data_IF_452854699898
#
_entry.id   IF_452854699898
#
_cell.length_a   1.000
_cell.length_b   1.000
_cell.length_c   1.000
_cell.angle_alpha   90.00
_cell.angle_beta   90.00
_cell.angle_gamma   90.00
#
_symmetry.space_group_name_H-M   'P 1'
#
loop_
_entity.id
_entity.type
_entity.pdbx_description
1 polymer ?
#
# COMPACT_ATOMS: atom_id res chain seq x y z
N UNK A 1 1.72 -8.56 -10.10
CA UNK A 1 0.89 -7.55 -9.64
C UNK A 1 0.79 -7.29 -8.36
N UNK A 2 1.09 -7.90 -7.10
CA UNK A 2 1.39 -7.19 -6.09
C UNK A 2 2.77 -6.43 -5.70
N UNK A 3 3.21 -6.59 -6.74
CA UNK A 3 4.36 -5.20 -6.45
C UNK A 3 4.05 -3.97 -7.11
N UNK A 4 3.08 -3.83 -8.51
CA UNK A 4 2.65 -2.98 -8.52
C UNK A 4 1.36 -2.13 -7.49
N UNK A 5 0.98 -3.18 -6.83
CA UNK A 5 -0.14 -2.65 -6.04
C UNK A 5 0.66 -2.62 -4.75
N UNK A 6 1.86 -2.69 -4.11
CA UNK A 6 2.33 -2.22 -3.01
C UNK A 6 2.57 -0.84 -3.25
N UNK A 7 3.47 -1.11 -4.91
CA UNK A 7 4.52 0.37 -5.06
C UNK A 7 3.12 1.72 -5.20
N UNK A 8 1.82 1.30 -5.43
CA UNK A 8 0.59 1.89 -5.59
C UNK A 8 -0.05 2.53 -4.49
N UNK A 9 0.41 1.79 -3.48
CA UNK A 9 -0.32 1.95 -1.64
C UNK A 9 0.83 2.81 -1.43
N UNK A 10 1.96 2.54 -1.49
CA UNK A 10 3.60 3.30 -1.00
C UNK A 10 2.65 4.88 -1.28
N UNK A 11 2.36 4.91 -2.62
CA UNK A 11 2.26 6.32 -3.26
C UNK A 11 0.92 6.86 -2.76
N UNK A 12 0.00 6.06 -2.60
CA UNK A 12 -1.04 6.53 -1.63
C UNK A 12 -1.01 7.05 -0.38
N UNK A 13 -0.52 6.05 -0.20
CA UNK A 13 0.44 6.53 1.91
C UNK A 13 1.18 7.68 2.15
N UNK A 14 2.40 7.82 0.99
CA UNK A 14 3.06 8.83 1.17
C UNK A 14 3.24 9.81 0.43
N UNK A 15 2.48 9.99 -0.55
CA UNK A 15 2.55 11.09 -1.85
C UNK A 15 0.83 11.97 -1.47
N UNK A 16 -0.11 11.08 -1.58
CA UNK A 16 -1.25 11.72 -1.42
C UNK A 16 -1.91 11.60 -0.05
N UNK A 17 -1.15 11.48 0.95
CA UNK A 17 -1.30 11.43 2.81
C UNK A 17 -2.66 10.67 2.93
N UNK A 18 -3.56 9.72 2.24
CA UNK A 18 -4.24 8.80 2.68
C UNK A 18 -4.26 8.06 3.30
N UNK A 19 -5.18 7.58 4.75
CA UNK A 19 -5.20 6.45 5.90
C UNK A 19 -5.22 5.44 4.90
N UNK A 20 -4.41 4.48 6.08
CA UNK A 20 -4.77 2.81 5.46
C UNK A 20 -5.71 2.30 4.73
N UNK A 21 -7.36 2.52 5.89
CA UNK A 21 -7.79 1.92 5.46
C UNK A 21 -8.31 2.54 3.82
N UNK A 22 -8.63 3.95 3.32
CA UNK A 22 -8.81 4.68 2.33
C UNK A 22 -7.59 3.94 1.30
N UNK A 23 -6.62 3.51 1.65
CA UNK A 23 -5.88 3.04 0.46
C UNK A 23 -5.99 1.51 0.23
N UNK A 24 -6.82 0.89 0.90
CA UNK A 24 -6.99 -0.30 1.04
C UNK A 24 -8.43 -0.24 -0.08
N UNK A 25 -9.01 0.63 0.47
CA UNK A 25 -10.38 1.27 -1.08
C UNK A 25 -10.05 1.41 -1.86
N UNK A 26 -9.12 2.41 -2.11
CA UNK A 26 -8.90 2.71 -3.43
C UNK A 26 -7.82 1.68 -4.62
N UNK A 27 -7.24 0.72 -3.98
CA UNK A 27 -6.19 -0.12 -4.30
C UNK A 27 -7.26 -1.66 -5.22
N UNK A 28 -8.90 -1.15 -4.45
CA UNK A 28 -9.76 -2.04 -5.35
C UNK A 28 -10.06 -1.32 -6.50
N UNK A 29 -10.34 0.15 -6.93
CA UNK A 29 -10.64 0.72 -7.70
C UNK A 29 -9.34 0.70 -8.56
N UNK A 30 -8.04 -0.11 -9.00
CA UNK A 30 -6.94 0.52 -9.38
C UNK A 30 -6.51 -1.09 -9.83
N UNK A 31 -7.08 -1.57 -9.07
CA UNK A 31 -6.67 -3.63 -9.23
C UNK A 31 -7.72 -4.69 -8.74
N UNK A 32 -8.99 -4.19 -9.40
CA UNK A 32 -10.31 -5.07 -9.21
C UNK A 32 -10.35 -6.81 -9.66
N UNK A 33 -9.05 -7.44 -9.74
CA UNK A 33 -9.06 -8.35 -9.43
C UNK A 33 -8.22 -8.84 -8.44
N UNK A 34 -7.91 -7.95 -7.48
CA UNK A 34 -7.25 -8.19 -5.77
C UNK A 34 -8.59 -8.03 -5.19
N UNK A 35 -8.60 -9.40 -4.69
CA UNK A 35 -9.10 -9.60 -3.04
C UNK A 35 -8.96 -8.91 -1.97
N UNK A 36 -9.56 -8.61 -1.11
CA UNK A 36 -9.72 -7.91 0.27
C UNK A 36 -8.75 -8.28 0.38
N UNK A 37 -7.88 -9.54 1.01
CA UNK A 37 -6.83 -10.20 2.13
C UNK A 37 -5.42 -9.51 1.28
N UNK A 38 -5.74 -9.66 -0.20
CA UNK A 38 -4.23 -9.37 -0.90
C UNK A 38 -3.98 -7.99 -0.65
N UNK A 39 -5.24 -6.98 -0.78
CA UNK A 39 -5.12 -5.22 -0.98
C UNK A 39 -4.56 -5.19 0.37
N UNK A 40 -5.21 -5.42 1.36
CA UNK A 40 -5.41 -5.29 3.27
C UNK A 40 -3.56 -5.83 3.03
N UNK A 41 -2.99 -6.73 2.85
CA UNK A 41 -1.32 -7.32 2.84
C UNK A 41 -0.83 -6.08 2.01
N UNK A 42 -0.57 -5.56 0.92
CA UNK A 42 -0.14 -4.77 0.08
C UNK A 42 -0.05 -3.29 1.10
N UNK A 43 -1.20 -2.67 1.44
CA UNK A 43 -1.30 -1.64 2.15
C UNK A 43 -0.36 -1.64 3.68
N UNK A 44 -0.53 -3.02 4.25
CA UNK A 44 0.41 -3.48 4.86
C UNK A 44 2.21 -3.31 4.91
N UNK A 45 2.62 -4.47 4.02
CA UNK A 45 3.84 -3.79 3.28
C UNK A 45 4.30 -2.62 2.83
N UNK A 46 3.42 -1.57 2.36
CA UNK A 46 3.46 -0.32 2.00
C UNK A 46 3.80 0.32 3.60
N UNK A 47 2.61 0.39 4.38
CA UNK A 47 2.72 1.02 5.74
C UNK A 47 4.46 0.63 6.24
N UNK A 48 4.80 -0.35 6.36
CA UNK A 48 6.24 -1.13 6.67
C UNK A 48 7.49 -0.25 5.93
N UNK A 49 7.27 -0.42 4.77
CA UNK A 49 7.90 0.31 3.81
C UNK A 49 8.16 1.69 4.08
N UNK A 50 6.87 2.73 4.32
CA UNK A 50 7.03 4.04 4.67
C UNK A 50 7.82 4.38 6.01
N UNK A 51 7.67 3.54 7.27
CA UNK A 51 8.20 3.55 8.64
C UNK A 51 9.40 2.42 8.93
N UNK A 52 10.15 2.05 8.15
CA UNK A 52 11.03 1.50 7.91
C UNK A 52 12.30 2.20 7.70
N UNK A 53 12.63 2.73 9.37
CA UNK A 53 13.87 3.38 9.57
C UNK A 53 14.93 3.03 8.91
N UNK A 54 15.77 3.76 8.01
CA UNK A 54 16.88 3.63 7.31
C UNK A 54 17.86 3.12 8.80
N UNK A 55 17.82 1.65 8.37
CA UNK A 55 19.08 1.09 9.53
C UNK A 55 20.63 1.84 9.14
N UNK A 56 20.98 3.62 9.21
CA UNK A 56 21.88 3.97 9.24
C UNK A 56 23.56 2.86 10.01
N UNK A 57 23.90 2.07 8.61
CA UNK A 57 24.83 2.03 8.91
C UNK A 57 26.02 2.88 8.63
#
# INVERSE_FOLDING_TARGET
MDAQAIDKAVFLLRDVHTSTHDAVKALGDYFPELDFETRLRCVREAWDLNHARPLAA
#
